data_IF_145741686539
#
_entry.id   IF_145741686539
#
_cell.length_a   1.000
_cell.length_b   1.000
_cell.length_c   1.000
_cell.angle_alpha   90.00
_cell.angle_beta   90.00
_cell.angle_gamma   90.00
#
_symmetry.space_group_name_H-M   'P 1'
#
loop_
_entity.id
_entity.type
_entity.pdbx_description
1 polymer ?
#
# COMPACT_ATOMS: atom_id res chain seq x y z
N UNK A 1 -15.36 6.77 28.65
CA UNK A 1 -15.37 6.54 27.04
C UNK A 1 -14.18 6.93 26.85
N UNK A 2 -13.61 8.15 27.64
CA UNK A 2 -12.06 8.94 27.18
C UNK A 2 -11.05 8.37 27.19
N UNK A 3 -10.64 7.58 28.15
CA UNK A 3 -9.19 6.66 28.52
C UNK A 3 -8.88 5.91 27.85
N UNK A 4 -9.81 5.25 26.73
CA UNK A 4 -9.45 4.36 25.56
C UNK A 4 -9.22 4.73 24.62
N UNK A 5 -9.52 6.08 24.20
CA UNK A 5 -9.26 7.29 22.79
C UNK A 5 -8.36 7.74 22.98
N UNK A 6 -7.31 7.69 24.20
CA UNK A 6 -5.76 8.14 24.17
C UNK A 6 -4.81 7.42 24.31
N UNK A 7 -5.05 6.15 23.64
CA UNK A 7 -3.85 5.15 23.45
C UNK A 7 -4.14 4.42 22.03
N UNK A 8 -5.44 4.92 21.44
CA UNK A 8 -5.61 4.21 20.26
C UNK A 8 -5.17 4.90 18.93
N UNK A 9 -4.57 6.18 19.09
CA UNK A 9 -4.33 7.01 18.17
C UNK A 9 -2.88 6.93 17.30
N UNK A 10 -2.22 6.19 17.12
CA UNK A 10 -0.84 5.29 16.85
C UNK A 10 -0.89 4.33 16.53
N UNK A 11 -1.90 3.71 15.57
CA UNK A 11 -1.28 2.73 14.68
C UNK A 11 -2.01 3.35 12.87
N UNK A 12 -0.96 3.19 12.47
CA UNK A 12 -0.76 3.56 10.69
C UNK A 12 -2.06 2.96 10.50
N UNK A 13 -2.92 3.87 9.84
CA UNK A 13 -4.60 3.38 9.09
C UNK A 13 -4.62 2.99 7.36
N UNK A 14 -3.66 1.46 7.81
CA UNK A 14 -4.03 0.45 6.58
C UNK A 14 -5.66 0.30 6.04
N UNK A 15 -5.92 0.57 5.26
CA UNK A 15 -7.25 0.61 4.29
C UNK A 15 -8.08 -0.98 4.91
N UNK A 16 -7.17 -1.89 4.91
CA UNK A 16 -7.59 -3.29 5.93
C UNK A 16 -7.76 -3.50 6.63
N UNK A 17 -7.29 -2.40 7.98
CA UNK A 17 -7.44 -2.41 9.41
C UNK A 17 -8.78 -2.54 9.41
N UNK A 18 -10.24 -1.51 8.82
CA UNK A 18 -11.18 -1.48 8.96
C UNK A 18 -12.24 -2.54 8.89
N UNK A 19 -11.47 -3.68 7.61
CA UNK A 19 -12.31 -4.98 7.36
C UNK A 19 -11.87 -6.41 8.54
N UNK A 20 -10.59 -5.62 9.07
CA UNK A 20 -10.01 -6.70 10.06
C UNK A 20 -10.91 -6.39 10.95
N UNK A 21 -10.58 -5.15 11.29
CA UNK A 21 -11.55 -5.03 13.03
C UNK A 21 -12.85 -5.04 13.11
N UNK A 22 -13.65 -5.25 11.78
CA UNK A 22 -15.33 -5.48 11.36
C UNK A 22 -15.48 -6.95 11.70
N UNK A 23 -14.30 -7.35 11.21
CA UNK A 23 -14.13 -8.94 11.39
C UNK A 23 -13.65 -10.12 12.92
N UNK A 24 -12.99 -8.98 13.75
CA UNK A 24 -12.48 -9.32 15.07
C UNK A 24 -13.75 -9.30 16.06
N UNK A 25 -13.94 -10.80 17.02
CA UNK A 25 -14.94 -10.64 18.14
C UNK A 25 -14.70 -9.63 18.63
N UNK A 26 -13.88 -8.97 19.46
CA UNK A 26 -13.89 -8.49 20.44
C UNK A 26 -12.80 -7.04 19.77
N UNK A 27 -13.80 -5.86 19.01
CA UNK A 27 -12.33 -4.66 18.91
C UNK A 27 -11.63 -4.05 19.50
N UNK A 28 -11.53 -4.18 20.59
CA UNK A 28 -10.43 -3.49 21.95
C UNK A 28 -9.36 -4.61 21.52
N UNK A 29 -9.59 -5.17 21.39
CA UNK A 29 -8.49 -6.40 21.02
C UNK A 29 -7.11 -6.49 20.39
N UNK A 30 -7.96 -5.78 19.26
CA UNK A 30 -7.61 -5.64 17.57
C UNK A 30 -5.86 -4.83 18.29
N UNK A 31 -6.23 -4.41 19.27
CA UNK A 31 -4.22 -3.19 19.41
C UNK A 31 -3.83 -4.17 19.79
N UNK A 32 -3.57 -4.86 20.30
CA UNK A 32 -2.64 -6.20 20.58
C UNK A 32 -2.06 -6.81 19.73
N UNK A 33 -3.23 -7.50 18.73
CA UNK A 33 -2.78 -8.19 17.52
C UNK A 33 -2.14 -7.73 16.60
N UNK A 34 -2.47 -6.21 16.69
CA UNK A 34 -1.88 -5.26 15.66
C UNK A 34 -0.18 -4.97 16.17
N UNK A 35 -0.15 -4.99 17.16
CA UNK A 35 1.37 -4.68 17.90
C UNK A 35 2.20 -5.85 17.94
N UNK A 36 1.75 -6.88 17.92
CA UNK A 36 2.08 -8.37 18.01
C UNK A 36 2.74 -8.25 16.49
N UNK A 37 1.96 -8.08 15.48
CA UNK A 37 1.82 -8.19 13.95
C UNK A 37 3.21 -7.25 13.45
N UNK A 38 3.20 -5.95 14.02
CA UNK A 38 3.94 -5.02 13.85
C UNK A 38 5.36 -5.42 14.13
N UNK A 39 5.98 -6.04 15.61
CA UNK A 39 6.98 -6.42 16.47
C UNK A 39 7.74 -7.52 15.39
N UNK A 40 6.75 -8.69 15.00
CA UNK A 40 7.38 -9.63 14.45
C UNK A 40 7.50 -9.68 12.85
N UNK A 41 6.89 -8.80 12.44
CA UNK A 41 7.28 -8.29 10.98
C UNK A 41 8.57 -7.30 10.67
N UNK A 42 8.67 -6.37 12.02
CA UNK A 42 9.93 -5.98 12.09
C UNK A 42 11.03 -6.24 12.24
N UNK A 43 10.96 -7.38 13.64
CA UNK A 43 11.81 -8.69 13.45
C UNK A 43 12.39 -9.32 12.81
N UNK A 44 11.09 -9.86 11.69
CA UNK A 44 11.65 -10.59 10.53
C UNK A 44 12.38 -9.99 9.38
N UNK A 45 12.20 -8.70 9.14
CA UNK A 45 12.67 -7.75 7.77
C UNK A 45 13.93 -7.41 8.92
N UNK A 46 13.72 -7.41 9.98
CA UNK A 46 15.44 -6.47 10.60
C UNK A 46 16.63 -7.71 10.21
N UNK A 47 16.03 -8.78 11.28
CA UNK A 47 16.97 -10.11 10.80
C UNK A 47 17.38 -10.64 9.60
N UNK A 48 16.36 -10.39 8.17
CA UNK A 48 17.01 -10.59 7.01
C UNK A 48 17.67 -9.66 6.67
N UNK A 49 17.31 -8.06 6.67
CA UNK A 49 18.54 -7.29 6.04
C UNK A 49 19.93 -7.69 6.62
N UNK A 50 19.90 -7.90 8.24
CA UNK A 50 20.72 -7.72 8.59
C UNK A 50 22.11 -9.63 7.89
N UNK A 51 21.13 -10.07 8.06
CA UNK A 51 21.84 -11.42 7.39
C UNK A 51 22.21 -11.29 5.61
N UNK A 52 21.48 -10.29 4.52
CA UNK A 52 21.60 -10.35 3.06
C UNK A 52 22.78 -9.31 3.16
N UNK A 53 22.59 -8.18 4.31
CA UNK A 53 24.01 -6.98 4.59
C UNK A 53 25.05 -7.98 4.94
N UNK A 54 25.33 -9.11 5.81
CA UNK A 54 26.28 -9.71 6.18
C UNK A 54 27.10 -10.36 5.40
N UNK A 55 26.39 -10.95 4.29
CA UNK A 55 26.78 -12.04 3.18
C UNK A 55 26.96 -11.74 2.00
N UNK A 56 25.88 -10.59 1.65
CA UNK A 56 26.35 -10.12 0.20
C UNK A 56 27.00 -8.46 0.19
N UNK A 57 27.16 -7.53 1.48
CA UNK A 57 27.78 -6.57 1.26
C UNK A 57 27.16 -5.37 1.10
N UNK A 58 27.76 -4.32 0.46
CA UNK A 58 26.85 -2.88 0.78
C UNK A 58 26.29 -2.86 -1.05
N UNK A 59 27.28 -3.62 -2.05
CA UNK A 59 26.32 -3.52 -3.25
C UNK A 59 25.34 -4.43 -3.28
N UNK A 60 24.23 -4.59 -2.64
CA UNK A 60 22.82 -5.01 -2.84
C UNK A 60 21.89 -4.87 -3.84
N UNK A 61 21.88 -5.63 -5.10
CA UNK A 61 20.70 -5.18 -6.09
C UNK A 61 19.21 -5.34 -5.52
N UNK A 62 18.28 -4.42 -5.89
CA UNK A 62 17.43 -4.36 -5.57
C UNK A 62 16.37 -4.65 -6.91
N UNK A 63 15.27 -6.42 -6.31
CA UNK A 63 15.00 -6.42 -5.56
C UNK A 63 16.66 -7.51 -4.96
N UNK A 64 16.76 -8.00 -3.74
CA UNK A 64 17.69 -8.46 -2.90
C UNK A 64 18.00 -9.90 -3.73
N UNK A 65 17.04 -10.47 -4.07
CA UNK A 65 16.93 -12.09 -4.79
C UNK A 65 17.87 -11.93 -6.18
N UNK A 66 17.93 -10.96 -6.66
CA UNK A 66 19.04 -11.12 -7.80
C UNK A 66 20.75 -10.87 -7.57
N UNK A 67 21.19 -10.59 -6.40
CA UNK A 67 22.58 -10.98 -6.05
C UNK A 67 22.93 -12.13 -5.56
N UNK A 68 21.72 -13.10 -5.70
CA UNK A 68 22.10 -14.06 -4.99
C UNK A 68 23.30 -15.13 -6.03
N UNK A 69 23.78 -16.03 -5.93
CA UNK A 69 24.23 -16.75 -7.06
C UNK A 69 23.81 -17.32 -7.70
N UNK A 70 23.64 -17.73 -8.93
CA UNK A 70 23.03 -18.05 -10.46
C UNK A 70 22.10 -19.52 -9.78
N UNK A 71 22.49 -20.53 -9.04
CA UNK A 71 22.01 -21.52 -8.62
C UNK A 71 20.66 -21.21 -7.38
N UNK A 72 21.03 -20.35 -6.55
CA UNK A 72 20.38 -20.04 -5.43
C UNK A 72 18.96 -19.13 -5.66
N UNK A 73 19.80 -18.32 -7.18
CA UNK A 73 18.92 -17.09 -7.65
C UNK A 73 17.55 -17.76 -8.30
N UNK A 74 18.08 -19.12 -8.91
CA UNK A 74 16.85 -19.73 -9.57
C UNK A 74 15.88 -20.40 -8.86
N UNK A 75 16.14 -21.03 -8.01
CA UNK A 75 15.70 -21.41 -6.80
C UNK A 75 14.42 -20.36 -5.68
N UNK A 76 15.31 -19.57 -5.67
CA UNK A 76 14.78 -18.30 -4.88
C UNK A 76 13.40 -18.03 -5.22
N UNK A 77 13.74 -17.59 -7.08
CA UNK A 77 12.64 -17.28 -7.60
C UNK A 77 11.50 -18.33 -8.36
N UNK A 78 11.91 -19.58 -8.40
CA UNK A 78 11.11 -20.81 -8.25
C UNK A 78 9.96 -20.20 -7.26
N UNK A 79 10.54 -20.12 -5.60
CA UNK A 79 9.02 -19.66 -4.75
C UNK A 79 8.23 -18.42 -4.61
N UNK A 80 9.47 -17.60 -4.78
CA UNK A 80 8.96 -16.14 -5.23
C UNK A 80 7.71 -16.01 -6.23
N UNK A 81 7.78 -16.44 -7.35
CA UNK A 81 6.84 -16.37 -8.48
C UNK A 81 5.33 -16.70 -8.07
N UNK A 82 5.39 -17.94 -7.33
CA UNK A 82 3.94 -18.45 -7.19
C UNK A 82 3.11 -17.12 -5.94
N UNK A 83 4.00 -17.08 -4.80
CA UNK A 83 3.57 -16.11 -3.76
C UNK A 83 3.16 -14.64 -4.32
N UNK A 84 4.32 -14.54 -4.93
CA UNK A 84 3.47 -12.90 -5.64
C UNK A 84 2.90 -12.85 -6.67
N UNK A 85 2.48 -13.79 -7.83
CA UNK A 85 0.89 -13.89 -8.75
C UNK A 85 -0.24 -14.45 -7.86
N UNK A 86 -0.08 -15.03 -6.55
CA UNK A 86 -1.37 -15.22 -5.81
C UNK A 86 -1.64 -13.80 -5.03
N UNK A 87 -0.91 -13.33 -4.84
CA UNK A 87 -0.79 -11.83 -4.10
C UNK A 87 -1.37 -10.81 -4.81
N UNK A 88 -0.82 -10.78 -6.03
CA UNK A 88 -1.52 -9.65 -6.95
C UNK A 88 -2.64 -10.25 -7.83
N UNK A 89 -3.52 -11.42 -7.95
CA UNK A 89 -4.28 -12.25 -8.14
C UNK A 89 -5.39 -11.78 -7.09
N UNK A 90 -5.12 -12.38 -6.02
CA UNK A 90 -6.01 -11.48 -4.66
C UNK A 90 -6.52 -10.49 -4.71
N UNK A 91 -5.50 -9.78 -4.51
CA UNK A 91 -5.77 -8.04 -4.65
C UNK A 91 -6.26 -7.26 -6.05
N UNK A 92 -5.62 -7.68 -6.89
CA UNK A 92 -6.48 -7.61 -8.18
C UNK A 92 -8.34 -7.84 -8.47
N UNK A 93 -8.33 -8.86 -7.82
CA UNK A 93 -9.82 -9.29 -7.57
C UNK A 93 -10.33 -8.46 -6.42
N UNK A 94 -9.83 -8.10 -5.66
CA UNK A 94 -10.56 -7.45 -4.47
C UNK A 94 -10.77 -6.39 -5.14
N UNK A 95 -10.02 -5.56 -6.04
CA UNK A 95 -10.32 -4.00 -6.62
C UNK A 95 -11.56 -4.71 -7.37
N UNK A 96 -11.31 -5.64 -8.54
CA UNK A 96 -12.09 -5.49 -9.62
C UNK A 96 -13.76 -5.40 -8.76
N UNK A 97 -13.92 -6.39 -7.54
CA UNK A 97 -15.27 -6.36 -7.29
C UNK A 97 -15.31 -5.36 -6.52
N UNK A 98 -14.26 -4.44 -5.98
CA UNK A 98 -14.80 -3.68 -5.09
C UNK A 98 -15.57 -2.49 -5.89
N UNK A 99 -15.02 -1.96 -7.38
CA UNK A 99 -15.42 -1.46 -8.93
C UNK A 99 -16.59 -1.94 -9.09
N UNK A 100 -16.92 -3.35 -8.81
CA UNK A 100 -18.06 -3.78 -9.51
C UNK A 100 -19.02 -3.28 -8.46
N UNK A 101 -18.99 -3.92 -6.98
CA UNK A 101 -19.55 -3.69 -6.12
C UNK A 101 -20.08 -1.88 -6.08
N UNK A 102 -19.65 -1.10 -6.46
CA UNK A 102 -19.22 0.15 -6.34
C UNK A 102 -20.19 0.83 -7.70
N UNK A 103 -20.24 0.30 -8.61
CA UNK A 103 -21.44 0.25 -9.55
C UNK A 103 -22.75 0.03 -9.85
N UNK A 104 -22.63 -1.10 -9.09
CA UNK A 104 -24.03 -1.59 -9.50
C UNK A 104 -24.60 -1.56 -7.92
N UNK A 105 -24.43 -0.67 -6.84
CA UNK A 105 -24.76 -0.46 -5.49
C UNK A 105 -26.47 -0.24 -5.50
N UNK A 106 -27.02 -0.72 -5.28
CA UNK A 106 -28.45 -0.48 -5.66
C UNK A 106 -29.35 -1.19 -6.91
N UNK A 107 -28.87 -1.92 -7.53
CA UNK A 107 -29.89 -2.51 -8.57
C UNK A 107 -29.68 -3.90 -8.63
N UNK A 108 -31.03 -4.75 -8.29
CA UNK A 108 -31.33 -6.03 -8.42
C UNK A 108 -30.28 -7.06 -9.13
N UNK A 109 -30.06 -6.57 -10.38
CA UNK A 109 -28.89 -7.29 -11.04
C UNK A 109 -28.12 -7.95 -10.69
N UNK A 110 -27.54 -7.58 -9.35
CA UNK A 110 -26.24 -7.88 -8.52
C UNK A 110 -26.30 -9.62 -8.19
N UNK A 111 -27.38 -9.76 -7.95
CA UNK A 111 -27.74 -11.26 -7.93
C UNK A 111 -27.89 -12.63 -9.35
N UNK A 112 -28.50 -11.69 -10.22
CA UNK A 112 -28.75 -12.65 -11.21
C UNK A 112 -27.32 -12.79 -12.41
N UNK A 113 -27.40 -14.39 -12.99
CA UNK A 113 -26.85 -14.32 -14.07
C UNK A 113 -27.10 -13.65 -15.28
N UNK A 114 -27.26 -12.50 -15.42
CA UNK A 114 -27.32 -12.73 -16.40
C UNK A 114 -25.86 -11.84 -17.72
N UNK A 115 -26.54 -12.34 -18.47
CA UNK A 115 -25.07 -11.49 -20.06
C UNK A 115 -24.32 -10.20 -19.65
N UNK A 116 -25.42 -9.54 -19.09
CA UNK A 116 -24.79 -8.27 -18.86
C UNK A 116 -23.92 -8.10 -17.41
N UNK A 117 -24.49 -9.40 -16.33
CA UNK A 117 -23.62 -9.34 -15.42
C UNK A 117 -22.04 -9.85 -15.49
N UNK A 118 -22.04 -11.14 -16.19
CA UNK A 118 -21.31 -11.53 -16.95
C UNK A 118 -19.90 -10.23 -17.95
N UNK A 119 -20.75 -10.17 -18.65
CA UNK A 119 -20.53 -8.98 -19.68
C UNK A 119 -19.36 -7.71 -18.68
N UNK A 120 -20.21 -7.67 -17.96
CA UNK A 120 -19.71 -6.29 -16.85
C UNK A 120 -18.39 -6.39 -16.16
N UNK A 121 -19.02 -7.94 -15.56
CA UNK A 121 -17.78 -8.44 -15.30
C UNK A 121 -16.08 -8.40 -15.10
N UNK A 122 -16.37 -9.04 -16.93
CA UNK A 122 -15.38 -9.19 -17.42
C UNK A 122 -14.91 -7.99 -18.16
N UNK A 123 -15.65 -7.59 -18.11
CA UNK A 123 -15.27 -5.62 -18.74
C UNK A 123 -14.19 -5.07 -17.55
N UNK A 124 -14.64 -4.68 -16.48
CA UNK A 124 -13.86 -4.60 -15.72
C UNK A 124 -12.78 -5.14 -15.18
N UNK A 125 -12.61 -6.78 -15.24
CA UNK A 125 -11.48 -7.41 -15.19
C UNK A 125 -10.86 -6.74 -16.29
N UNK A 126 -10.77 -7.09 -17.41
CA UNK A 126 -9.96 -6.47 -18.59
C UNK A 126 -10.11 -5.03 -18.79
N UNK A 127 -10.04 -4.11 -18.46
CA UNK A 127 -9.96 -3.02 -18.12
C UNK A 127 -9.12 -2.31 -16.77
N UNK A 128 -8.88 -3.44 -15.71
CA UNK A 128 -7.61 -3.26 -14.57
C UNK A 128 -6.68 -3.27 -15.54
N UNK A 129 -6.86 -4.91 -16.12
CA UNK A 129 -5.79 -5.81 -16.24
C UNK A 129 -4.85 -4.91 -17.61
N UNK A 130 -5.17 -4.33 -18.15
CA UNK A 130 -5.20 -3.27 -19.35
C UNK A 130 -4.20 -1.76 -18.62
N UNK A 131 -5.13 -1.43 -17.68
CA UNK A 131 -4.20 -0.51 -16.99
C UNK A 131 -3.30 -0.84 -16.42
N UNK A 132 -3.12 -2.06 -15.61
CA UNK A 132 -2.04 -2.68 -15.03
C UNK A 132 -0.70 -3.12 -15.99
N UNK A 133 -0.73 -3.34 -17.10
CA UNK A 133 -0.27 -3.71 -18.09
C UNK A 133 0.89 -2.38 -18.75
N UNK A 134 0.02 -1.73 -18.59
CA UNK A 134 0.51 -0.04 -19.81
C UNK A 134 1.37 0.69 -18.03
N UNK A 135 0.95 0.47 -16.96
CA UNK A 135 1.88 0.68 -15.95
C UNK A 135 2.97 0.09 -15.87
N UNK A 136 2.72 -1.24 -16.03
CA UNK A 136 3.99 -2.00 -15.96
C UNK A 136 5.16 -1.70 -17.26
N UNK A 137 4.72 -1.47 -18.01
CA UNK A 137 5.74 -1.08 -19.33
C UNK A 137 6.05 0.15 -19.22
N UNK A 138 5.29 1.15 -18.74
CA UNK A 138 5.66 2.74 -18.29
C UNK A 138 6.91 2.67 -17.41
N UNK A 139 7.19 1.94 -16.35
CA UNK A 139 8.30 2.60 -15.63
C UNK A 139 9.56 1.28 -15.59
N UNK A 140 10.39 1.12 -15.99
CA UNK A 140 11.43 0.11 -16.41
C UNK A 140 11.91 0.21 -15.47
N UNK A 141 12.27 1.00 -13.60
CA UNK A 141 12.64 0.35 -12.64
C UNK A 141 11.61 0.56 -11.64
N UNK A 142 11.80 -0.77 -11.44
CA UNK A 142 11.00 -1.17 -9.92
C UNK A 142 10.67 -0.76 -8.81
N UNK A 143 11.77 0.09 -8.33
CA UNK A 143 11.92 0.89 -6.84
C UNK A 143 11.72 2.05 -7.30
N UNK A 144 11.48 2.93 -8.18
CA UNK A 144 10.82 3.91 -8.47
C UNK A 144 8.75 3.92 -8.40
N UNK A 145 8.50 2.62 -9.18
CA UNK A 145 7.36 2.26 -9.11
C UNK A 145 7.32 2.12 -7.34
N UNK A 146 7.92 1.18 -6.66
CA UNK A 146 7.45 1.11 -5.16
C UNK A 146 7.22 2.18 -4.23
N UNK A 147 8.49 3.13 -4.83
CA UNK A 147 8.36 4.72 -4.21
C UNK A 147 7.58 5.50 -4.37
N UNK A 148 6.89 5.37 -5.77
CA UNK A 148 5.64 6.37 -5.91
C UNK A 148 4.63 5.92 -5.39
N UNK A 149 4.41 4.67 -5.32
CA UNK A 149 2.87 3.86 -5.10
C UNK A 149 3.23 3.87 -3.25
N UNK A 150 4.44 3.82 -2.55
CA UNK A 150 4.29 4.53 -1.15
C UNK A 150 4.22 5.99 -0.68
N UNK A 151 4.86 6.73 -2.10
CA UNK A 151 4.92 8.10 -1.07
C UNK A 151 3.05 8.16 -1.75
N UNK A 152 1.97 7.82 -2.18
CA UNK A 152 0.94 8.28 -2.60
C UNK A 152 0.18 7.33 -1.88
N UNK A 153 0.05 6.24 -2.15
CA UNK A 153 -1.09 5.68 -0.86
C UNK A 153 -0.10 5.42 0.38
N UNK A 154 1.27 5.20 0.78
CA UNK A 154 1.98 5.15 2.25
C UNK A 154 1.77 5.71 3.14
N UNK A 155 1.52 7.53 2.97
CA UNK A 155 1.74 8.57 3.21
C UNK A 155 0.33 9.45 3.66
N UNK A 156 -0.53 8.68 2.56
CA UNK A 156 -2.13 9.45 3.12
C UNK A 156 -2.70 8.34 3.94
N UNK A 157 -2.52 6.48 4.11
CA UNK A 157 -2.95 6.05 4.38
C UNK A 157 -2.87 5.57 6.44
N UNK A 158 -1.01 6.12 5.95
CA UNK A 158 -0.51 6.47 7.13
C UNK A 158 -0.83 7.36 8.09
N UNK A 159 -0.93 8.76 7.46
CA UNK A 159 -0.65 9.38 8.23
C UNK A 159 -1.72 10.92 7.67
N UNK A 160 -2.30 10.61 6.77
CA UNK A 160 -3.23 11.85 6.13
C UNK A 160 -4.57 11.28 6.63
N UNK A 161 -5.27 10.06 6.42
CA UNK A 161 -6.44 9.90 7.05
C UNK A 161 -6.45 9.81 8.38
N UNK A 162 -5.75 9.33 9.66
CA UNK A 162 -5.54 9.46 10.62
C UNK A 162 -5.79 10.50 11.28
N UNK A 163 -5.15 11.99 10.25
CA UNK A 163 -5.29 12.93 10.78
C UNK A 163 -6.31 13.58 10.70
N UNK A 164 -7.29 12.98 9.49
CA UNK A 164 -8.35 13.77 8.86
C UNK A 164 -9.23 13.02 9.97
N UNK A 165 -9.47 11.88 10.33
CA UNK A 165 -10.62 11.17 11.31
C UNK A 165 -10.58 12.07 12.52
N UNK A 166 -8.93 12.44 13.37
CA UNK A 166 -9.26 12.97 14.53
C UNK A 166 -9.27 14.18 14.75
N UNK A 167 -9.35 15.04 13.45
CA UNK A 167 -9.60 16.56 13.27
C UNK A 167 -11.57 16.24 13.23
N UNK A 168 -12.00 15.53 12.61
CA UNK A 168 -13.68 15.41 12.21
C UNK A 168 -14.41 15.11 13.00
N UNK A 169 -13.69 13.98 14.21
CA UNK A 169 -14.43 13.51 15.20
C UNK A 169 -14.13 14.40 16.97
N UNK A 170 -13.05 15.53 16.30
CA UNK A 170 -13.14 16.32 17.01
C UNK A 170 -13.82 17.65 17.03
N UNK A 171 -14.52 18.11 15.84
CA UNK A 171 -15.08 19.24 15.33
C UNK A 171 -16.04 19.61 16.26
N UNK A 172 -15.69 21.21 16.77
CA UNK A 172 -16.38 21.66 17.85
C UNK A 172 -15.60 21.90 19.09
N UNK A 173 -14.45 21.08 19.78
CA UNK A 173 -14.00 21.04 20.49
C UNK A 173 -12.56 21.58 20.63
N UNK A 174 -11.67 21.80 19.32
CA UNK A 174 -10.71 22.21 19.21
C UNK A 174 -9.85 22.51 20.10
N UNK A 175 -10.24 23.93 20.66
CA UNK A 175 -9.65 25.16 21.89
C UNK A 175 -10.50 24.97 23.34
N UNK A 176 -11.23 23.52 23.85
CA UNK A 176 -11.29 23.33 24.76
C UNK A 176 -10.90 23.28 25.81
N UNK A 177 -9.11 22.99 25.63
CA UNK A 177 -8.42 22.61 26.60
C UNK A 177 -7.04 22.60 25.73
N UNK A 178 -5.79 23.20 26.55
CA UNK A 178 -4.21 23.05 26.21
C UNK A 178 -3.82 21.70 25.42
N UNK A 179 -4.24 20.55 25.99
CA UNK A 179 -4.13 19.14 25.68
C UNK A 179 -4.62 19.14 24.34
N UNK A 180 -6.21 19.98 24.07
CA UNK A 180 -6.70 19.36 22.65
C UNK A 180 -5.88 20.11 21.96
N UNK A 181 -5.66 21.43 21.93
CA UNK A 181 -5.15 22.06 21.43
C UNK A 181 -3.63 21.92 20.53
N UNK A 182 -2.94 21.59 21.38
CA UNK A 182 -1.46 20.94 21.06
C UNK A 182 -1.29 19.36 20.48
N UNK A 183 -2.99 18.51 20.64
CA UNK A 183 -2.98 17.51 20.00
C UNK A 183 -3.67 17.84 18.44
N UNK A 184 -4.43 19.12 17.98
CA UNK A 184 -4.59 19.46 17.15
C UNK A 184 -3.77 20.16 15.97
N UNK A 185 -2.97 20.95 16.75
CA UNK A 185 -1.36 21.20 15.68
C UNK A 185 -0.73 20.18 15.68
N UNK A 186 -0.37 19.01 16.49
CA UNK A 186 0.20 17.80 15.99
C UNK A 186 -0.37 17.04 14.80
N UNK A 187 -1.69 17.16 14.90
CA UNK A 187 -2.65 16.71 13.96
C UNK A 187 -2.08 16.69 12.45
N UNK A 188 -2.45 18.66 12.67
CA UNK A 188 -2.51 19.42 11.50
C UNK A 188 -0.79 19.32 10.58
N UNK A 189 0.14 19.22 11.56
CA UNK A 189 1.53 19.30 10.91
C UNK A 189 1.35 17.43 10.59
N UNK A 190 1.26 16.47 11.15
CA UNK A 190 1.28 14.99 10.48
C UNK A 190 0.68 15.52 9.33
N UNK A 191 -0.59 15.96 9.29
CA UNK A 191 -0.92 15.82 7.87
C UNK A 191 -0.21 16.98 6.89
N UNK A 192 0.37 17.93 7.02
CA UNK A 192 1.15 18.76 6.38
C UNK A 192 2.44 18.00 5.64
N UNK A 193 2.91 17.19 6.58
CA UNK A 193 3.88 16.24 6.92
C UNK A 193 3.74 15.06 5.27
N UNK A 194 2.28 14.98 5.52
CA UNK A 194 1.68 13.03 4.44
C UNK A 194 1.78 14.36 3.12
N UNK A 195 1.38 15.33 3.13
CA UNK A 195 1.10 15.89 2.01
C UNK A 195 2.55 16.60 1.33
N UNK A 196 4.06 16.92 2.30
CA UNK A 196 5.01 16.92 1.84
C UNK A 196 5.76 15.80 1.20
N UNK A 197 5.33 14.45 1.73
CA UNK A 197 5.74 13.50 1.76
C UNK A 197 5.13 12.67 0.22
N UNK A 198 3.65 12.93 0.22
CA UNK A 198 3.41 12.79 -1.35
C UNK A 198 3.73 13.50 -2.49
N UNK A 199 4.04 15.04 -2.03
CA UNK A 199 4.47 15.82 -2.96
C UNK A 199 5.50 15.55 -3.41
N UNK A 200 6.89 15.96 -2.59
CA UNK A 200 8.25 15.00 -2.89
C UNK A 200 8.41 14.02 -3.67
N UNK A 201 7.56 13.32 -3.38
CA UNK A 201 7.79 11.65 -3.94
C UNK A 201 6.97 11.52 -5.47
N UNK A 202 5.97 12.05 -5.51
CA UNK A 202 5.92 12.21 -6.64
C UNK A 202 6.95 13.32 -7.90
N UNK A 203 7.33 13.96 -7.28
CA UNK A 203 8.21 14.84 -7.85
C UNK A 203 9.27 14.06 -8.44
N UNK A 204 10.17 13.36 -7.35
CA UNK A 204 11.61 12.93 -7.45
C UNK A 204 11.15 11.91 -8.40
N UNK A 205 10.09 10.67 -8.27
CA UNK A 205 9.85 9.73 -9.02
C UNK A 205 9.78 10.22 -10.35
N UNK A 206 8.82 11.29 -10.78
CA UNK A 206 8.55 11.79 -11.71
C UNK A 206 9.79 12.60 -12.61
N UNK A 207 10.99 12.89 -11.78
CA UNK A 207 11.99 13.77 -12.00
C UNK A 207 13.10 12.23 -12.71
N UNK A 208 13.01 11.38 -12.26
CA UNK A 208 13.74 9.63 -12.28
C UNK A 208 13.29 9.21 -13.45
N UNK A 209 11.78 9.41 -13.95
CA UNK A 209 11.15 8.69 -15.01
C UNK A 209 12.01 9.55 -16.44
N UNK A 210 11.66 10.79 -16.07
CA UNK A 210 11.97 12.08 -17.25
C UNK A 210 13.11 11.58 -17.50
N UNK A 211 14.04 11.72 -16.47
CA UNK A 211 15.65 11.38 -16.64
C UNK A 211 16.32 10.05 -17.71
N UNK A 212 15.28 9.03 -17.41
CA UNK A 212 15.33 7.90 -17.68
C UNK A 212 14.64 7.59 -19.06
N UNK A 213 14.14 8.82 -19.46
CA UNK A 213 13.09 8.47 -21.06
C UNK A 213 14.34 8.79 -22.44
N UNK A 214 15.84 8.48 -21.61
CA UNK A 214 16.81 7.87 -22.99
C UNK A 214 16.80 6.58 -23.25
N UNK A 215 16.45 5.64 -22.07
CA UNK A 215 16.10 3.98 -21.87
C UNK A 215 14.55 4.34 -23.18
N UNK A 216 14.37 3.85 -24.25
CA UNK A 216 13.21 3.86 -24.79
C UNK A 216 12.56 2.79 -24.21
N UNK A 217 11.13 3.62 -23.44
CA UNK A 217 9.57 2.68 -23.02
C UNK A 217 9.38 2.36 -24.57
N UNK A 218 8.90 0.91 -24.56
CA UNK A 218 8.41 0.55 -25.25
C UNK A 218 9.47 -0.71 -26.53
N UNK A 219 10.88 -0.43 -25.74
CA UNK A 219 11.65 -1.44 -26.64
C UNK A 219 12.09 -2.44 -26.25
N UNK A 220 11.61 -3.56 -26.96
CA UNK A 220 12.06 -5.15 -27.04
C UNK A 220 13.87 -5.54 -26.78
N UNK A 221 13.96 -4.78 -25.99
CA UNK A 221 15.75 -4.65 -25.56
C UNK A 221 15.72 -5.27 -24.43
N UNK A 222 16.31 -6.18 -24.04
CA UNK A 222 17.45 -7.16 -22.82
C UNK A 222 17.87 -6.29 -22.26
N UNK A 223 17.13 -5.66 -20.87
CA UNK A 223 17.85 -5.10 -19.45
C UNK A 223 18.33 -6.47 -19.02
N UNK A 224 20.24 -6.87 -19.01
CA UNK A 224 20.56 -8.13 -18.02
C UNK A 224 21.67 -7.29 -17.41
#
# INVERSE_FOLDING_TARGET
>A
MDRVNSRTNLVVAHVAYFGFMSETEDPRTFNKSLAMLQIVDTVLYLISALIIYRYVGPNVQSPAILSLSPVMRKIAWGLAIPTTILSGVVLGHVACKYIYVRLFRGSDKMHSRSLLSIGSWVMICLAVWILSWVVAESIPVFNDLLSLISALFGSWFSFGLPAIFWLHMNQGQYFRNIKKILLTICNVLILGIACAICGLGLWVSGVAIHKDSGAKSWSCANTH
#
